data_IF_419708287475
#
_entry.id   IF_419708287475
#
_cell.length_a   1.000
_cell.length_b   1.000
_cell.length_c   1.000
_cell.angle_alpha   90.00
_cell.angle_beta   90.00
_cell.angle_gamma   90.00
#
_symmetry.space_group_name_H-M   'P 1'
#
loop_
_entity.id
_entity.type
_entity.pdbx_description
1 polymer ?
#
# COMPACT_ATOMS: atom_id res chain seq x y z
N UNK A 1 -8.90 -3.69 2.57
CA UNK A 1 -8.85 -3.05 2.25
C UNK A 1 -10.07 -1.86 2.04
N UNK A 2 -11.10 -3.01 1.40
CA UNK A 2 -12.62 -2.76 1.19
C UNK A 2 -14.20 -1.95 2.36
N UNK A 3 -13.31 -2.39 3.50
CA UNK A 3 -14.22 -1.80 4.49
C UNK A 3 -14.48 -0.10 4.34
N UNK A 4 -14.01 0.65 4.41
CA UNK A 4 -13.58 1.97 4.70
C UNK A 4 -14.13 2.78 3.57
N UNK A 5 -14.09 2.05 2.04
CA UNK A 5 -14.24 2.82 0.64
C UNK A 5 -15.70 2.25 0.67
N UNK A 6 -16.24 1.06 1.09
CA UNK A 6 -17.74 1.02 1.16
C UNK A 6 -18.24 1.73 2.14
N UNK A 7 -19.10 3.04 1.45
CA UNK A 7 -20.12 3.86 1.96
C UNK A 7 -20.79 4.10 1.08
N UNK A 8 -22.34 4.39 1.47
CA UNK A 8 -23.33 4.43 0.19
C UNK A 8 -23.06 6.32 -0.14
N UNK A 9 -23.75 6.94 -0.73
CA UNK A 9 -23.82 8.38 -1.01
C UNK A 9 -24.75 9.00 -0.14
N UNK A 10 -25.32 8.77 0.67
CA UNK A 10 -26.11 8.79 1.76
C UNK A 10 -24.98 9.30 2.69
N UNK A 11 -24.27 8.13 3.43
CA UNK A 11 -23.41 8.04 4.48
C UNK A 11 -22.37 9.02 3.92
N UNK A 12 -21.75 9.25 2.87
CA UNK A 12 -21.04 10.36 2.60
C UNK A 12 -21.05 11.37 2.77
N UNK A 13 -22.33 12.41 2.49
CA UNK A 13 -23.18 13.33 2.67
C UNK A 13 -23.32 14.00 3.43
N UNK A 14 -24.35 12.76 4.49
CA UNK A 14 -23.97 13.07 5.77
C UNK A 14 -22.95 13.35 6.47
N UNK A 15 -21.98 12.31 6.65
CA UNK A 15 -20.62 12.17 7.07
C UNK A 15 -20.18 13.33 6.44
N UNK A 16 -19.84 13.79 5.42
CA UNK A 16 -19.49 15.25 5.41
C UNK A 16 -20.00 16.18 5.70
N UNK A 17 -20.92 16.32 6.16
CA UNK A 17 -21.59 17.14 6.54
C UNK A 17 -21.53 17.44 8.54
N UNK A 18 -21.47 16.25 8.82
CA UNK A 18 -21.33 16.20 10.33
C UNK A 18 -19.82 16.66 10.67
N UNK A 19 -18.80 16.63 9.79
CA UNK A 19 -17.71 16.41 9.89
C UNK A 19 -17.32 17.70 9.31
N UNK A 20 -17.35 18.59 8.44
CA UNK A 20 -17.43 20.05 8.17
C UNK A 20 -18.23 20.88 9.37
N UNK A 21 -19.12 20.64 9.71
CA UNK A 21 -19.65 21.31 10.65
C UNK A 21 -18.94 21.41 12.26
N UNK A 22 -18.22 20.08 12.41
CA UNK A 22 -17.53 20.21 13.30
C UNK A 22 -15.89 20.77 13.30
N UNK A 23 -15.22 20.49 11.84
CA UNK A 23 -14.08 21.07 11.75
C UNK A 23 -14.16 22.50 11.79
N UNK A 24 -15.62 23.38 11.65
CA UNK A 24 -15.35 24.82 10.98
C UNK A 24 -14.51 25.77 11.91
N UNK A 25 -13.81 24.58 13.27
CA UNK A 25 -13.52 25.64 14.39
C UNK A 25 -12.04 25.16 14.52
N UNK A 26 -11.22 26.14 14.05
CA UNK A 26 -9.81 25.79 14.12
C UNK A 26 -8.90 25.08 15.17
N UNK A 27 -10.06 25.21 16.45
CA UNK A 27 -9.17 24.53 17.55
C UNK A 27 -9.57 22.79 17.32
N UNK A 28 -11.15 22.50 16.90
CA UNK A 28 -11.58 21.67 16.57
C UNK A 28 -10.28 21.03 15.41
N UNK A 29 -10.14 21.67 14.41
CA UNK A 29 -9.27 21.10 13.39
C UNK A 29 -7.99 21.02 14.04
N UNK A 30 -7.17 21.17 14.86
CA UNK A 30 -6.04 20.86 15.76
C UNK A 30 -6.24 19.85 16.49
N UNK A 31 -7.12 19.42 16.91
CA UNK A 31 -7.94 18.20 18.30
C UNK A 31 -7.80 17.28 17.18
N UNK A 32 -8.32 17.56 16.02
CA UNK A 32 -8.12 15.98 14.98
C UNK A 32 -6.80 15.86 14.71
N UNK A 33 -6.19 16.56 14.66
CA UNK A 33 -4.64 16.03 14.08
C UNK A 33 -4.37 15.92 15.12
N UNK A 34 -4.16 16.54 16.85
CA UNK A 34 -3.39 16.14 17.70
C UNK A 34 -3.84 14.75 18.17
N UNK A 35 -5.20 14.15 17.79
CA UNK A 35 -5.57 12.73 17.77
C UNK A 35 -5.03 11.67 17.14
N UNK A 36 -4.65 12.20 16.04
CA UNK A 36 -4.29 11.09 15.24
C UNK A 36 -2.65 11.26 15.37
N UNK A 37 -1.72 12.01 15.71
CA UNK A 37 -0.82 12.10 16.21
C UNK A 37 -0.55 11.34 17.82
N UNK A 38 -1.46 11.52 18.33
CA UNK A 38 -1.03 10.66 19.72
C UNK A 38 -1.19 9.22 19.69
N UNK A 39 -2.19 9.15 18.26
CA UNK A 39 -2.44 7.68 17.67
C UNK A 39 -1.29 6.79 17.55
N UNK A 40 -0.49 7.69 16.46
CA UNK A 40 0.69 7.30 15.59
C UNK A 40 1.54 7.02 16.41
N UNK A 41 2.09 8.52 17.04
CA UNK A 41 3.10 8.14 17.50
C UNK A 41 3.26 7.58 19.10
N UNK A 42 2.19 6.60 18.93
CA UNK A 42 1.95 5.43 20.36
C UNK A 42 3.04 4.53 20.38
N UNK A 43 3.54 4.05 21.15
CA UNK A 43 4.27 2.45 21.34
C UNK A 43 3.33 1.58 20.37
N UNK A 44 2.19 1.51 21.20
CA UNK A 44 1.44 0.69 20.36
C UNK A 44 0.66 0.62 19.29
N UNK A 45 1.15 1.49 18.37
CA UNK A 45 1.18 1.68 17.63
C UNK A 45 1.85 1.00 16.29
N UNK A 46 1.51 -0.31 15.56
CA UNK A 46 0.14 -0.13 14.50
C UNK A 46 -1.46 -0.81 15.32
N UNK A 47 -0.80 -1.76 16.47
CA UNK A 47 -1.45 -2.52 16.99
C UNK A 47 -3.07 -2.00 17.20
N UNK A 48 -2.92 -0.15 17.86
CA UNK A 48 -3.99 0.61 18.41
C UNK A 48 -4.59 1.06 17.30
N UNK A 49 -4.56 0.64 15.97
CA UNK A 49 -5.27 1.33 14.65
C UNK A 49 -6.57 1.77 15.02
N UNK A 50 -7.14 -0.05 15.03
CA UNK A 50 -8.63 -0.53 15.63
C UNK A 50 -9.36 0.46 16.61
N UNK A 51 -8.40 1.06 17.73
CA UNK A 51 -8.75 1.86 18.66
C UNK A 51 -9.49 3.61 17.83
N UNK A 52 -8.18 4.01 16.76
CA UNK A 52 -7.89 5.20 16.49
C UNK A 52 -9.59 5.46 15.24
N UNK A 53 -9.64 4.25 14.61
CA UNK A 53 -10.71 4.03 13.70
C UNK A 53 -12.19 3.70 14.46
N UNK A 54 -12.36 3.07 15.22
CA UNK A 54 -13.62 2.54 15.50
C UNK A 54 -14.44 3.49 17.57
N UNK A 55 -13.24 3.78 18.00
CA UNK A 55 -13.49 4.98 18.88
C UNK A 55 -12.95 6.44 19.54
N UNK A 56 -11.89 6.42 19.08
CA UNK A 56 -10.93 7.65 19.62
C UNK A 56 -11.86 8.97 18.47
N UNK A 57 -11.54 8.57 17.18
CA UNK A 57 -12.20 9.66 16.44
C UNK A 57 -13.31 9.51 16.39
N UNK A 58 -14.39 8.16 16.41
CA UNK A 58 -15.94 8.42 16.43
C UNK A 58 -16.80 9.09 17.42
N UNK A 59 -15.76 9.21 18.50
CA UNK A 59 -16.07 9.88 19.82
C UNK A 59 -16.03 11.03 19.97
N UNK A 60 -14.78 11.99 19.31
CA UNK A 60 -14.22 12.88 18.75
C UNK A 60 -15.45 13.80 17.66
N UNK A 61 -15.07 13.28 16.85
CA UNK A 61 -16.00 13.96 15.41
C UNK A 61 -17.60 13.69 15.15
N UNK A 62 -17.95 12.48 15.65
CA UNK A 62 -18.85 11.71 15.29
C UNK A 62 -18.90 10.55 14.32
N UNK A 63 -19.87 9.63 14.78
CA UNK A 63 -19.62 8.45 14.00
C UNK A 63 -19.54 8.45 12.23
N UNK A 64 -20.62 9.33 11.75
CA UNK A 64 -20.60 9.33 10.07
C UNK A 64 -19.47 10.11 10.02
N UNK A 65 -19.14 11.30 10.63
CA UNK A 65 -17.89 11.94 10.61
C UNK A 65 -16.23 11.26 10.06
N UNK A 66 -16.52 10.45 11.26
CA UNK A 66 -14.95 9.55 11.01
C UNK A 66 -15.35 8.48 9.84
N UNK A 67 -16.45 7.67 9.60
CA UNK A 67 -16.84 6.91 8.21
C UNK A 67 -15.93 7.50 7.42
N UNK A 68 -16.90 9.00 7.12
CA UNK A 68 -16.39 9.60 5.77
C UNK A 68 -14.78 10.51 5.64
N UNK A 69 -14.16 10.45 7.32
CA UNK A 69 -12.95 10.80 7.23
C UNK A 69 -12.06 9.76 6.78
N UNK A 70 -11.96 8.03 7.30
CA UNK A 70 -11.24 7.26 6.85
C UNK A 70 -11.58 6.94 5.18
N UNK A 71 -12.63 7.05 4.66
CA UNK A 71 -13.16 7.29 3.27
C UNK A 71 -12.30 8.21 2.47
N UNK A 72 -12.40 9.21 2.55
CA UNK A 72 -11.26 10.68 1.80
C UNK A 72 -9.74 9.59 2.37
N UNK A 73 -9.27 9.22 3.07
CA UNK A 73 -8.06 9.09 3.64
C UNK A 73 -7.40 7.89 2.68
N UNK A 74 -8.79 7.06 2.73
CA UNK A 74 -8.12 6.11 1.87
C UNK A 74 -8.72 5.91 0.78
N UNK A 75 -8.95 7.35 -0.07
CA UNK A 75 -9.35 7.68 -1.34
C UNK A 75 -10.16 7.36 -1.87
N UNK A 76 -11.42 6.84 -1.02
CA UNK A 76 -12.86 7.76 -1.58
C UNK A 76 -12.70 7.79 -3.02
N UNK A 77 -12.22 9.69 -2.43
CA UNK A 77 -12.56 10.39 -3.55
C UNK A 77 -12.29 10.34 -5.14
N UNK A 78 -11.13 9.04 -5.46
CA UNK A 78 -11.18 8.65 -6.20
C UNK A 78 -11.09 7.63 -7.08
N UNK A 79 -12.01 6.64 -6.34
CA UNK A 79 -12.89 5.65 -7.00
C UNK A 79 -13.49 6.00 -7.73
N UNK A 80 -14.01 4.93 -8.72
CA UNK A 80 -15.26 4.53 -9.45
C UNK A 80 -15.70 3.67 -8.64
N UNK A 81 -17.01 4.28 -8.74
CA UNK A 81 -17.86 5.29 -9.49
C UNK A 81 -18.18 6.16 -9.02
N UNK A 82 -17.65 6.73 -8.12
CA UNK A 82 -18.12 8.24 -7.39
C UNK A 82 -17.64 9.35 -8.72
N UNK A 83 -16.72 9.09 -9.00
CA UNK A 83 -16.16 10.09 -10.23
C UNK A 83 -17.35 10.48 -11.16
N UNK A 84 -18.12 9.81 -11.42
CA UNK A 84 -19.07 9.95 -13.04
C UNK A 84 -20.46 10.00 -11.61
N UNK A 85 -21.11 9.32 -10.94
CA UNK A 85 -22.50 9.74 -10.29
C UNK A 85 -22.28 9.92 -9.07
N UNK A 86 -21.58 10.94 -8.60
CA UNK A 86 -21.44 12.19 -7.49
C UNK A 86 -20.62 12.85 -7.95
N UNK A 87 -21.42 14.37 -8.41
CA UNK A 87 -20.66 15.48 -8.36
C UNK A 87 -20.08 16.08 -6.94
N UNK A 88 -19.35 15.48 -6.48
CA UNK A 88 -18.33 15.05 -5.44
C UNK A 88 -17.13 15.33 -5.31
N UNK A 89 -17.23 17.15 -4.89
CA UNK A 89 -16.21 18.33 -4.32
C UNK A 89 -15.67 17.89 -2.58
N UNK A 90 -14.51 18.06 -2.43
CA UNK A 90 -14.13 18.54 -1.31
C UNK A 90 -14.43 19.89 -1.32
N UNK A 91 -15.14 20.65 0.04
CA UNK A 91 -15.27 22.07 0.15
C UNK A 91 -14.09 22.73 0.60
N UNK A 92 -13.90 23.77 0.31
CA UNK A 92 -12.60 24.74 1.05
C UNK A 92 -12.08 24.62 2.22
N UNK A 93 -13.14 24.37 3.41
CA UNK A 93 -13.27 24.40 4.72
C UNK A 93 -12.38 23.26 5.03
N UNK A 94 -12.44 22.01 4.46
CA UNK A 94 -12.05 20.98 4.91
C UNK A 94 -10.68 20.60 3.59
N UNK A 95 -10.75 21.00 3.00
CA UNK A 95 -10.12 20.54 1.97
C UNK A 95 -7.82 20.75 2.54
N UNK A 96 -7.39 21.47 2.99
CA UNK A 96 -6.65 21.66 3.65
C UNK A 96 -6.24 20.46 4.28
N UNK A 97 -7.26 20.37 5.42
CA UNK A 97 -6.94 19.21 6.76
C UNK A 97 -6.72 18.45 5.72
N UNK A 98 -7.94 17.88 5.09
CA UNK A 98 -8.22 16.67 4.87
C UNK A 98 -6.55 16.32 3.48
N UNK A 99 -5.97 17.08 2.93
CA UNK A 99 -4.44 17.24 2.62
C UNK A 99 -3.84 16.56 3.00
N UNK A 100 -3.42 17.91 4.13
CA UNK A 100 -2.96 16.93 5.31
C UNK A 100 -2.60 15.97 5.74
N UNK A 101 -3.96 15.70 6.21
CA UNK A 101 -3.99 14.14 6.68
C UNK A 101 -3.68 13.29 5.64
N UNK A 102 -4.01 13.22 4.61
CA UNK A 102 -3.49 12.04 3.67
C UNK A 102 -2.59 12.00 2.95
N UNK A 103 -1.71 13.34 3.17
CA UNK A 103 -0.42 13.41 3.02
C UNK A 103 0.50 13.15 4.12
N UNK A 104 0.73 13.05 4.80
CA UNK A 104 1.26 12.83 6.43
C UNK A 104 0.78 11.39 7.20
N UNK A 105 -0.50 10.53 6.72
CA UNK A 105 -1.33 9.72 7.52
C UNK A 105 -1.60 8.37 7.04
N UNK A 106 -2.01 8.01 5.55
CA UNK A 106 -2.50 7.33 4.57
C UNK A 106 -1.52 6.49 4.70
N UNK A 107 -0.43 6.41 4.50
CA UNK A 107 0.67 4.90 4.65
C UNK A 107 0.76 4.60 5.73
N UNK A 108 0.63 5.81 6.51
CA UNK A 108 0.91 4.80 7.90
C UNK A 108 -0.22 4.23 8.40
N UNK A 109 -1.77 4.77 8.47
CA UNK A 109 -2.94 3.45 8.26
C UNK A 109 -3.05 2.40 7.29
N UNK A 110 -2.38 2.71 6.28
CA UNK A 110 -2.97 1.52 5.10
C UNK A 110 -1.61 0.41 5.79
N UNK A 111 0.10 0.79 6.08
CA UNK A 111 0.61 -0.10 6.97
C UNK A 111 -0.12 -1.26 8.43
N UNK A 112 -0.56 -0.03 9.29
CA UNK A 112 -1.16 -0.27 10.34
C UNK A 112 -2.66 -1.75 10.26
N UNK A 113 -3.58 -1.78 8.86
CA UNK A 113 -3.95 -2.39 8.90
C UNK A 113 -3.22 -3.37 8.26
N UNK A 114 -2.44 -3.31 7.51
CA UNK A 114 -1.55 -4.67 6.87
C UNK A 114 -0.66 -5.79 7.95
N UNK A 115 -0.63 -4.90 9.44
CA UNK A 115 -0.38 -5.36 10.41
C UNK A 115 -1.18 -6.10 11.22
N UNK A 116 -2.60 -5.36 11.27
CA UNK A 116 -3.18 -5.82 12.21
C UNK A 116 -4.11 -7.44 11.13
N UNK A 117 -3.80 -7.24 10.30
CA UNK A 117 -4.29 -8.89 9.36
C UNK A 117 -2.75 -10.03 9.59
N UNK A 118 -1.62 -9.22 9.12
CA UNK A 118 -0.37 -10.30 9.17
C UNK A 118 0.68 -9.50 9.43
N UNK A 119 0.98 -9.72 10.97
CA UNK A 119 1.85 -8.74 11.35
C UNK A 119 2.94 -9.47 11.14
N UNK A 120 3.60 -10.70 10.82
CA UNK A 120 4.68 -11.51 10.21
C UNK A 120 5.14 -10.95 8.77
N UNK A 121 3.35 -10.75 7.88
CA UNK A 121 3.93 -10.43 7.07
C UNK A 121 5.29 -9.25 6.08
N UNK A 122 5.20 -9.56 4.76
CA UNK A 122 6.04 -8.30 4.32
C UNK A 122 5.24 -7.21 4.10
N UNK A 123 5.55 -5.71 4.72
CA UNK A 123 5.54 -4.37 3.50
C UNK A 123 5.56 -4.27 2.37
N UNK A 124 7.55 -4.08 2.24
CA UNK A 124 7.82 -4.13 1.21
C UNK A 124 9.13 -5.05 1.03
N UNK A 125 9.58 -4.98 -0.12
CA UNK A 125 10.93 -5.91 -1.24
C UNK A 125 11.55 -5.51 -1.93
N UNK A 126 12.62 -5.13 -1.26
CA UNK A 126 13.39 -4.59 -1.82
C UNK A 126 14.79 -5.03 -2.57
N UNK A 127 15.24 -5.23 -3.99
CA UNK A 127 16.64 -5.76 -4.14
C UNK A 127 17.67 -4.10 -4.56
N UNK A 128 18.35 -4.61 -3.82
CA UNK A 128 19.68 -3.23 -4.10
C UNK A 128 20.67 -4.05 -4.31
N UNK A 129 21.16 -3.67 -5.94
CA UNK A 129 22.09 -4.48 -6.60
C UNK A 129 22.91 -3.24 -7.45
N UNK A 130 24.22 -3.50 -8.08
CA UNK A 130 24.94 -2.44 -8.67
C UNK A 130 25.78 -3.47 -9.80
N UNK A 131 26.16 -3.20 -10.54
CA UNK A 131 26.36 -3.74 -11.98
C UNK A 131 28.09 -4.05 -11.63
N UNK A 132 28.57 -3.33 -10.69
CA UNK A 132 30.04 -3.21 -9.82
C UNK A 132 30.25 -4.63 -8.76
N UNK A 133 29.07 -4.63 -8.13
CA UNK A 133 29.00 -5.99 -6.83
C UNK A 133 28.44 -7.34 -7.50
N UNK A 134 29.29 -7.96 -6.78
CA UNK A 134 29.11 -9.38 -7.13
C UNK A 134 28.04 -9.98 -6.08
N UNK A 135 27.54 -9.00 -5.49
CA UNK A 135 26.10 -9.48 -4.27
C UNK A 135 24.88 -8.48 -4.63
N UNK A 136 23.72 -9.20 -4.29
CA UNK A 136 22.47 -8.67 -4.59
C UNK A 136 22.05 -8.72 -2.52
N UNK A 137 21.55 -7.33 -2.05
CA UNK A 137 21.17 -7.03 -0.90
C UNK A 137 19.59 -7.30 -0.99
N UNK A 138 18.98 -8.30 -0.46
CA UNK A 138 17.56 -8.13 -0.57
C UNK A 138 16.97 -7.59 0.73
N UNK A 139 16.57 -6.58 1.11
CA UNK A 139 16.04 -5.49 2.06
C UNK A 139 14.58 -6.12 2.23
N UNK A 140 14.17 -6.72 3.12
CA UNK A 140 12.82 -7.02 3.79
C UNK A 140 12.42 -5.89 4.80
N UNK A 141 11.28 -5.03 4.40
CA UNK A 141 10.97 -4.60 5.78
C UNK A 141 9.52 -5.52 6.02
N UNK A 142 9.25 -5.77 7.39
CA UNK A 142 8.30 -6.06 7.62
C UNK A 142 7.05 -5.54 8.34
N UNK A 143 5.46 -5.93 8.02
CA UNK A 143 4.52 -5.01 8.61
C UNK A 143 4.75 -4.48 10.27
N UNK A 144 5.41 -5.18 10.89
CA UNK A 144 5.88 -4.53 12.17
C UNK A 144 6.94 -3.85 12.31
N UNK A 145 7.21 -3.23 11.11
CA UNK A 145 8.79 -2.46 11.20
C UNK A 145 10.08 -3.01 11.44
N UNK A 146 9.83 -3.99 11.16
CA UNK A 146 11.24 -4.88 11.64
C UNK A 146 11.55 -5.02 10.13
N UNK A 147 13.25 -4.67 10.38
CA UNK A 147 14.31 -4.62 8.94
C UNK A 147 15.25 -6.02 8.92
N UNK A 148 15.21 -6.51 7.94
CA UNK A 148 15.91 -7.44 7.36
C UNK A 148 16.84 -7.61 5.61
N UNK A 149 18.28 -7.70 6.29
CA UNK A 149 19.18 -7.47 5.14
C UNK A 149 19.49 -8.43 4.64
N UNK A 150 19.24 -9.76 3.78
CA UNK A 150 20.07 -10.75 3.54
C UNK A 150 20.92 -10.26 2.32
N UNK A 151 21.81 -10.38 2.21
CA UNK A 151 23.20 -10.71 1.17
C UNK A 151 23.27 -12.28 1.01
N UNK A 152 22.38 -12.07 -0.63
CA UNK A 152 22.91 -13.53 -0.96
C UNK A 152 24.33 -13.19 -2.62
N UNK A 153 24.49 -14.28 -2.74
CA UNK A 153 25.31 -14.41 -4.26
C UNK A 153 24.76 -14.07 -5.17
N UNK A 154 25.19 -14.35 -6.76
CA UNK A 154 24.74 -14.60 -7.55
C UNK A 154 23.93 -15.59 -8.03
N UNK A 155 24.51 -16.99 -7.45
CA UNK A 155 23.76 -18.32 -7.45
C UNK A 155 22.45 -18.57 -6.83
N UNK A 156 22.68 -18.05 -5.62
CA UNK A 156 21.26 -18.26 -4.64
C UNK A 156 20.16 -17.37 -5.18
N UNK A 157 20.36 -15.91 -5.64
CA UNK A 157 19.81 -15.07 -6.27
C UNK A 157 18.86 -15.87 -7.71
N UNK A 158 19.77 -16.54 -8.27
CA UNK A 158 19.39 -17.31 -9.79
C UNK A 158 18.69 -17.97 -9.24
N UNK A 159 18.65 -18.93 -8.25
CA UNK A 159 17.94 -19.84 -7.87
C UNK A 159 16.35 -19.65 -7.15
N UNK A 160 16.28 -18.27 -6.26
CA UNK A 160 15.17 -17.94 -5.61
C UNK A 160 14.45 -17.40 -7.29
N UNK A 161 15.03 -16.48 -8.04
CA UNK A 161 14.00 -16.20 -9.19
C UNK A 161 13.38 -17.40 -9.88
N UNK A 162 14.51 -18.76 -10.04
CA UNK A 162 13.79 -19.61 -10.87
C UNK A 162 12.62 -20.42 -10.02
N UNK A 163 12.69 -20.51 -8.60
CA UNK A 163 11.74 -20.91 -7.90
C UNK A 163 10.74 -20.20 -8.07
N UNK A 164 10.42 -19.15 -7.38
CA UNK A 164 9.50 -17.67 -7.88
C UNK A 164 8.72 -17.68 -9.43
N UNK A 165 9.23 -18.06 -10.70
CA UNK A 165 8.92 -18.40 -12.08
C UNK A 165 8.22 -19.59 -11.73
N UNK A 166 8.83 -20.80 -11.23
CA UNK A 166 7.92 -21.85 -11.17
C UNK A 166 6.65 -21.78 -10.47
N UNK A 167 7.02 -21.55 -9.04
CA UNK A 167 5.40 -20.53 -8.19
C UNK A 167 4.40 -20.13 -9.46
N UNK A 168 5.02 -19.31 -9.76
CA UNK A 168 3.94 -18.34 -10.78
C UNK A 168 3.42 -18.89 -11.89
N UNK A 169 4.20 -19.65 -12.55
CA UNK A 169 3.84 -20.83 -13.61
C UNK A 169 2.66 -21.58 -13.41
N UNK A 170 3.02 -22.69 -12.52
CA UNK A 170 1.98 -23.34 -11.96
C UNK A 170 0.95 -22.83 -11.24
N UNK A 171 0.89 -21.61 -10.62
CA UNK A 171 -0.53 -20.79 -10.07
C UNK A 171 -1.48 -20.39 -11.45
N UNK A 172 -0.28 -19.77 -12.53
CA UNK A 172 -1.47 -19.78 -13.92
C UNK A 172 -2.21 -20.94 -14.39
N UNK A 173 -1.30 -21.95 -14.53
CA UNK A 173 -1.56 -23.24 -15.31
C UNK A 173 -3.00 -23.61 -14.24
N UNK A 174 -3.08 -23.58 -13.36
CA UNK A 174 -3.62 -24.27 -12.63
C UNK A 174 -5.12 -23.42 -12.22
N UNK A 175 -4.97 -22.19 -12.77
CA UNK A 175 -6.30 -21.17 -13.07
C UNK A 175 -6.63 -20.44 -11.32
N UNK A 176 -5.34 -20.95 -10.67
CA UNK A 176 -5.86 -20.41 -9.23
C UNK A 176 -5.62 -18.60 -8.75
N UNK A 177 -5.00 -17.36 -10.06
CA UNK A 177 -5.18 -16.45 -10.00
C UNK A 177 -6.47 -15.79 -10.74
N UNK A 178 -6.85 -14.35 -10.11
CA UNK A 178 -8.12 -14.20 -10.80
C UNK A 178 -6.74 -12.32 -11.06
N UNK A 179 -6.69 -12.60 -12.36
CA UNK A 179 -5.53 -11.90 -13.01
C UNK A 179 -6.07 -10.84 -14.76
N UNK A 180 -7.24 -11.30 -15.14
CA UNK A 180 -7.46 -10.48 -16.17
C UNK A 180 -7.73 -9.10 -16.72
N UNK A 181 -7.91 -8.25 -15.43
CA UNK A 181 -7.41 -6.76 -15.16
C UNK A 181 -6.19 -6.37 -15.63
N UNK A 182 -5.14 -7.36 -15.22
CA UNK A 182 -4.06 -7.01 -14.93
C UNK A 182 -2.80 -7.98 -15.78
N UNK A 183 -3.63 -8.51 -16.88
CA UNK A 183 -2.96 -9.05 -17.89
C UNK A 183 -2.39 -8.61 -19.10
N UNK A 184 -2.60 -7.63 -19.37
CA UNK A 184 -1.77 -6.93 -20.50
C UNK A 184 -0.23 -6.44 -19.86
N UNK A 185 -0.29 -6.11 -18.56
CA UNK A 185 0.88 -5.36 -17.78
C UNK A 185 1.95 -6.69 -17.45
N UNK A 186 1.27 -8.01 -16.91
CA UNK A 186 1.94 -9.16 -16.54
C UNK A 186 2.21 -9.45 -18.36
N UNK A 187 1.70 -10.04 -18.92
CA UNK A 187 2.31 -10.42 -20.32
C UNK A 187 3.40 -9.70 -20.43
N UNK A 188 3.36 -8.11 -20.73
CA UNK A 188 4.84 -7.13 -20.59
C UNK A 188 6.12 -7.59 -19.74
N UNK A 189 5.74 -7.56 -18.91
CA UNK A 189 6.42 -7.78 -17.63
C UNK A 189 7.08 -9.42 -18.13
N UNK A 190 6.38 -10.17 -18.54
CA UNK A 190 7.18 -11.70 -18.81
C UNK A 190 7.79 -11.75 -20.34
N UNK A 191 7.64 -11.03 -20.91
CA UNK A 191 8.31 -10.69 -22.44
C UNK A 191 9.62 -9.99 -21.85
N UNK A 192 9.30 -9.05 -20.98
CA UNK A 192 10.34 -8.15 -20.46
C UNK A 192 11.70 -9.32 -19.87
N UNK A 193 11.25 -10.01 -18.94
CA UNK A 193 12.41 -11.30 -18.94
C UNK A 193 12.39 -12.16 -19.71
N UNK A 194 12.10 -12.44 -20.16
CA UNK A 194 12.19 -13.72 -21.55
C UNK A 194 13.59 -12.71 -22.94
N UNK A 195 13.20 -11.22 -22.77
CA UNK A 195 14.67 -10.72 -23.14
C UNK A 195 15.84 -10.67 -22.33
N UNK A 196 15.64 -10.01 -21.31
CA UNK A 196 16.78 -10.14 -20.27
C UNK A 196 17.33 -11.91 -20.37
N UNK A 197 16.46 -12.67 -20.39
CA UNK A 197 17.17 -14.42 -19.95
C UNK A 197 17.90 -14.53 -21.94
N UNK A 198 17.21 -14.45 -22.69
CA UNK A 198 18.26 -14.52 -23.55
C UNK A 198 19.41 -13.70 -23.91
N UNK A 199 19.73 -12.40 -23.44
CA UNK A 199 20.56 -12.03 -23.39
C UNK A 199 21.87 -12.31 -22.42
N UNK A 200 21.25 -12.74 -21.26
CA UNK A 200 22.21 -13.84 -20.54
C UNK A 200 22.92 -14.88 -21.23
N UNK A 201 21.45 -15.74 -21.65
CA UNK A 201 22.68 -16.94 -22.35
C UNK A 201 22.81 -16.51 -23.44
N UNK A 202 23.01 -15.75 -24.57
CA UNK A 202 23.76 -15.35 -25.10
C UNK A 202 25.07 -15.17 -24.70
N UNK A 203 24.81 -14.47 -23.49
CA UNK A 203 26.39 -13.54 -22.67
C UNK A 203 27.23 -15.38 -22.04
N UNK A 204 26.92 -16.04 -21.46
CA UNK A 204 27.44 -17.05 -20.42
C UNK A 204 27.62 -18.02 -21.79
N UNK A 205 26.87 -18.30 -22.79
CA UNK A 205 27.87 -18.98 -23.59
C UNK A 205 28.86 -19.28 -24.87
N UNK A 206 28.79 -17.48 -24.82
CA UNK A 206 29.69 -16.80 -25.75
C UNK A 206 30.78 -16.92 -24.65
N UNK A 207 30.85 -16.32 -23.70
CA UNK A 207 32.47 -16.62 -23.07
C UNK A 207 32.98 -18.17 -22.96
N UNK A 208 32.37 -18.98 -23.15
CA UNK A 208 32.83 -20.59 -22.99
C UNK A 208 33.53 -20.45 -24.83
N UNK A 209 33.24 -20.09 -25.38
CA UNK A 209 34.09 -20.10 -26.72
C UNK A 209 35.28 -19.08 -27.18
N UNK A 210 35.52 -18.33 -26.38
CA UNK A 210 36.94 -17.95 -26.06
C UNK A 210 37.87 -18.23 -25.23
N UNK A 211 37.75 -19.67 -24.69
CA UNK A 211 38.48 -19.99 -23.48
C UNK A 211 38.98 -21.52 -24.11
N UNK A 212 39.04 -21.91 -25.11
CA UNK A 212 39.29 -23.06 -26.40
C UNK A 212 40.39 -22.00 -27.20
#
# INVERSE_FOLDING_TARGET
>A
MELELNLTKEEIVEGQAEFIKFISDDFKKQLVIKTLENCVNDKDWPRNYYNLRDDYLPNLVGRNAAKYFFWVVFGGVLSEPFESELDFELKDVEFDLMNYVMLNYSLKFIRAKKYNVNPLGYDAIWFTFGPENDRVNTYIKRNDEEQFMLRMNPFEFTNMLNDSLEYFTNMINADVLEYEIDKEEILENVLSIRECINQLEMKLTSEDQHNE
#
